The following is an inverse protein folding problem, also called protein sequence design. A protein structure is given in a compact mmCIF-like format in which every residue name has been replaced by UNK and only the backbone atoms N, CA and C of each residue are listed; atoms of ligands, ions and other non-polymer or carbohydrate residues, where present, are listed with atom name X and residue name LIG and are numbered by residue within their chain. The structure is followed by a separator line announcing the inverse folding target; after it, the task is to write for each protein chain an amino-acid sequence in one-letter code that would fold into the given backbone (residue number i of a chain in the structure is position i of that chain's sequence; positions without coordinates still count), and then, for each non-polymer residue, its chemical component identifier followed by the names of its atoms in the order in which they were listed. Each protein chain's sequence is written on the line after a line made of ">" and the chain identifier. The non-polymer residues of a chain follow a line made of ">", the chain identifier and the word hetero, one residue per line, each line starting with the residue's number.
data_IF_726942847344
#
_entry.id   IF_726942847344
#
_cell.length_a   1.000
_cell.length_b   1.000
_cell.length_c   1.000
_cell.angle_alpha   90.00
_cell.angle_beta   90.00
_cell.angle_gamma   90.00
#
_symmetry.space_group_name_H-M   'P 1'
#
loop_
_entity.id
_entity.type
_entity.pdbx_description
1 polymer ?
#
# COMPACT_ATOMS: atom_id res chain seq x y z
N UNK A 1 -37.78 11.93 10.80
CA UNK A 1 -38.92 11.62 10.39
C UNK A 1 -39.61 11.93 8.74
N UNK A 2 -39.45 11.67 8.20
CA UNK A 2 -40.18 12.72 7.01
C UNK A 2 -40.56 11.71 5.92
N UNK A 3 -41.40 12.32 4.96
CA UNK A 3 -42.44 11.83 3.80
C UNK A 3 -43.82 11.41 3.94
N UNK A 4 -44.32 11.12 2.95
CA UNK A 4 -45.83 11.36 3.11
C UNK A 4 -46.44 9.92 2.97
N UNK A 5 -46.18 8.52 3.50
CA UNK A 5 -45.67 7.81 3.99
C UNK A 5 -46.13 7.53 5.80
N UNK A 6 -46.17 8.63 5.98
CA UNK A 6 -46.37 8.93 7.61
C UNK A 6 -47.44 9.56 7.65
N UNK A 7 -47.85 9.84 8.74
CA UNK A 7 -48.82 10.95 9.59
C UNK A 7 -48.39 11.95 10.79
N UNK A 8 -47.12 12.00 11.02
CA UNK A 8 -46.50 13.30 12.16
C UNK A 8 -44.81 13.06 11.87
N UNK A 9 -44.69 13.93 10.25
CA UNK A 9 -43.65 14.19 9.97
C UNK A 9 -42.90 15.22 11.19
N UNK A 10 -41.80 14.84 11.49
CA UNK A 10 -41.06 15.78 12.58
C UNK A 10 -39.72 15.06 12.99
N UNK A 11 -39.01 15.96 13.87
CA UNK A 11 -37.64 15.56 14.27
C UNK A 11 -38.05 14.95 15.74
N UNK A 12 -37.62 13.51 15.99
CA UNK A 12 -37.30 12.90 17.22
C UNK A 12 -36.16 12.89 17.73
N UNK A 13 -36.29 12.55 19.28
CA UNK A 13 -35.26 12.35 20.24
C UNK A 13 -35.54 10.68 20.53
N UNK A 14 -33.61 9.84 19.65
CA UNK A 14 -34.70 8.06 19.82
C UNK A 14 -33.28 7.89 20.14
N UNK A 15 -33.26 6.73 20.86
CA UNK A 15 -32.68 6.17 21.38
C UNK A 15 -31.09 5.00 20.40
N UNK A 16 -30.21 5.23 20.50
CA UNK A 16 -29.53 4.68 19.57
C UNK A 16 -29.29 3.14 19.66
N UNK A 17 -30.10 2.32 18.71
CA UNK A 17 -30.46 0.64 18.90
C UNK A 17 -31.72 0.62 18.46
N UNK A 18 -32.32 1.43 18.35
CA UNK A 18 -34.10 1.41 18.65
C UNK A 18 -34.34 0.85 16.97
N UNK A 19 -35.18 0.29 16.85
CA UNK A 19 -35.42 -0.51 15.60
C UNK A 19 -36.48 0.89 14.83
N UNK A 20 -36.04 0.89 13.40
CA UNK A 20 -37.08 1.48 12.53
C UNK A 20 -38.24 1.48 12.58
N UNK A 21 -38.78 -0.08 12.22
CA UNK A 21 -39.73 -0.79 12.32
C UNK A 21 -40.57 -0.12 13.43
N UNK A 22 -39.93 -0.23 14.80
CA UNK A 22 -40.88 0.67 16.23
C UNK A 22 -41.14 1.91 16.11
N UNK A 23 -40.38 2.87 15.23
CA UNK A 23 -40.11 3.67 15.18
C UNK A 23 -41.07 4.77 14.03
N UNK A 24 -41.87 3.96 13.38
CA UNK A 24 -41.95 4.05 12.15
C UNK A 24 -43.92 3.86 13.12
N UNK A 25 -43.96 2.74 13.56
CA UNK A 25 -44.86 2.35 13.99
C UNK A 25 -45.46 3.46 15.08
N UNK A 26 -44.99 4.01 16.01
CA UNK A 26 -44.73 5.28 16.65
C UNK A 26 -45.38 6.77 15.85
N UNK A 27 -45.16 6.65 14.85
CA UNK A 27 -45.19 8.26 14.15
C UNK A 27 -46.18 7.81 12.98
N UNK A 28 -46.99 6.36 13.08
CA UNK A 28 -47.81 6.28 12.36
C UNK A 28 -47.83 6.29 10.43
N UNK A 29 -46.90 5.05 10.48
CA UNK A 29 -46.27 4.57 9.05
C UNK A 29 -48.01 4.30 8.37
N UNK A 30 -48.52 4.53 7.14
CA UNK A 30 -49.42 4.10 6.13
C UNK A 30 -48.52 2.62 5.34
N UNK A 31 -49.20 1.65 6.21
CA UNK A 31 -48.28 0.84 5.21
C UNK A 31 -48.50 0.22 3.70
N UNK A 32 -49.99 0.47 3.53
CA UNK A 32 -50.52 0.17 2.13
C UNK A 32 -49.50 1.46 0.92
N UNK A 33 -49.54 2.88 1.55
CA UNK A 33 -48.78 3.75 0.73
C UNK A 33 -47.13 3.50 0.58
N UNK A 34 -46.85 3.06 1.73
CA UNK A 34 -45.23 2.73 2.22
C UNK A 34 -44.72 2.54 0.84
N UNK A 35 -44.13 2.57 0.11
CA UNK A 35 -43.10 2.48 -1.04
C UNK A 35 -41.56 2.12 -0.32
N UNK A 36 -40.92 2.64 0.10
CA UNK A 36 -39.78 2.08 0.78
C UNK A 36 -39.06 2.94 1.71
N UNK A 37 -38.43 2.96 2.57
CA UNK A 37 -37.77 3.40 3.95
C UNK A 37 -36.43 4.04 3.39
N UNK A 38 -35.87 5.24 2.85
CA UNK A 38 -34.51 5.50 3.02
C UNK A 38 -33.60 6.09 4.18
N UNK A 39 -32.84 5.84 4.94
CA UNK A 39 -31.64 6.08 5.65
C UNK A 39 -31.18 7.34 4.76
N UNK A 40 -30.63 8.49 5.72
CA UNK A 40 -30.36 9.70 4.98
C UNK A 40 -31.44 10.84 4.43
N UNK A 41 -30.72 11.41 3.33
CA UNK A 41 -31.42 12.36 2.48
C UNK A 41 -31.77 11.64 1.40
N UNK A 42 -33.02 12.42 0.66
CA UNK A 42 -33.47 12.34 -0.71
C UNK A 42 -32.38 11.55 -2.13
N UNK A 43 -31.14 12.30 -2.02
CA UNK A 43 -30.12 12.02 -2.12
C UNK A 43 -29.17 11.48 -2.30
N UNK A 44 -28.50 11.14 -1.27
CA UNK A 44 -27.45 10.59 -0.21
C UNK A 44 -27.63 9.23 0.20
N UNK A 45 -29.12 9.20 0.62
CA UNK A 45 -29.68 7.97 1.36
C UNK A 45 -29.77 7.20 0.77
N UNK A 46 -29.72 5.73 1.57
CA UNK A 46 -29.66 4.67 0.99
C UNK A 46 -30.95 3.86 1.29
N UNK A 47 -32.02 3.14 0.09
CA UNK A 47 -32.89 2.21 0.86
C UNK A 47 -32.51 0.99 1.84
N UNK A 48 -33.14 1.02 2.48
CA UNK A 48 -33.61 0.27 3.87
C UNK A 48 -33.56 -1.30 3.00
N UNK A 49 -32.97 -2.42 3.36
CA UNK A 49 -33.81 -3.86 2.71
C UNK A 49 -34.50 -4.48 3.79
N UNK A 50 -33.97 -3.92 5.24
CA UNK A 50 -34.77 -4.44 6.24
C UNK A 50 -35.70 -3.26 7.14
N UNK A 51 -37.10 -3.27 7.45
CA UNK A 51 -36.96 -1.98 8.47
C UNK A 51 -36.92 -2.84 10.27
N UNK A 52 -36.18 -3.76 10.41
CA UNK A 52 -35.42 -4.55 11.22
C UNK A 52 -34.41 -3.40 11.47
N UNK A 53 -33.90 -2.71 10.67
CA UNK A 53 -32.99 -2.04 10.97
C UNK A 53 -32.62 -1.31 12.05
N UNK A 54 -31.52 -0.98 12.68
CA UNK A 54 -31.60 -0.48 14.16
C UNK A 54 -31.12 0.97 14.09
N UNK A 55 -31.71 1.82 14.22
CA UNK A 55 -31.03 3.43 14.39
C UNK A 55 -30.09 3.80 15.15
N UNK A 56 -28.95 3.81 14.03
CA UNK A 56 -27.35 4.20 14.33
C UNK A 56 -26.93 5.40 14.62
N UNK A 57 -25.81 6.00 15.59
CA UNK A 57 -25.13 7.17 15.24
C UNK A 57 -25.43 7.70 13.70
N UNK A 58 -25.13 7.19 12.31
CA UNK A 58 -24.81 7.78 11.75
C UNK A 58 -26.52 7.99 11.29
N UNK A 59 -27.71 7.54 11.67
CA UNK A 59 -28.94 7.79 11.21
C UNK A 59 -29.59 9.70 11.43
N UNK A 60 -29.35 10.24 10.74
CA UNK A 60 -29.62 11.66 10.93
C UNK A 60 -31.29 11.81 10.39
N UNK A 61 -31.86 10.91 9.17
CA UNK A 61 -32.81 11.45 8.63
C UNK A 61 -33.45 10.06 8.30
N UNK A 62 -34.87 9.65 8.43
CA UNK A 62 -35.51 8.16 8.01
C UNK A 62 -36.56 9.22 7.15
N UNK A 63 -36.62 8.59 5.61
CA UNK A 63 -37.74 9.11 4.84
C UNK A 63 -38.81 7.75 4.46
N UNK A 64 -39.76 7.89 5.00
CA UNK A 64 -41.10 6.68 4.77
C UNK A 64 -41.31 7.23 3.29
N UNK A 65 -40.87 6.91 2.16
CA UNK A 65 -41.48 7.69 1.37
C UNK A 65 -42.46 6.97 0.73
N UNK A 66 -43.54 7.34 -0.27
CA UNK A 66 -44.42 6.64 -1.39
C UNK A 66 -43.80 6.30 -2.63
N UNK A 67 -44.69 5.92 -3.53
CA UNK A 67 -44.27 5.68 -4.96
C UNK A 67 -43.91 6.92 -5.88
N UNK A 68 -44.84 7.74 -5.54
CA UNK A 68 -45.00 9.07 -6.18
C UNK A 68 -43.51 9.89 -5.60
N UNK A 69 -43.78 10.05 -4.59
CA UNK A 69 -42.60 10.67 -3.79
C UNK A 69 -40.78 10.34 -4.42
N UNK A 70 -40.97 8.58 -4.40
CA UNK A 70 -39.72 8.18 -4.64
C UNK A 70 -40.11 7.38 -6.09
N UNK A 71 -40.62 7.59 -7.52
CA UNK A 71 -40.72 6.29 -8.23
C UNK A 71 -39.44 5.58 -8.34
N UNK A 72 -39.49 4.35 -9.17
CA UNK A 72 -38.25 3.46 -9.33
C UNK A 72 -37.53 4.28 -10.19
N UNK A 73 -36.23 3.78 -10.07
CA UNK A 73 -35.44 4.90 -11.19
C UNK A 73 -35.59 4.34 -12.90
N UNK A 74 -35.95 4.31 -13.65
CA UNK A 74 -35.81 3.78 -15.08
C UNK A 74 -34.88 2.94 -15.27
N UNK A 75 -35.07 2.01 -16.30
CA UNK A 75 -34.02 1.12 -16.68
C UNK A 75 -32.73 2.17 -17.30
N UNK A 76 -31.48 1.17 -16.94
CA UNK A 76 -30.59 2.08 -17.24
C UNK A 76 -30.45 2.00 -18.77
N UNK A 77 -30.06 3.10 -19.67
CA UNK A 77 -29.40 3.58 -20.86
C UNK A 77 -28.10 3.37 -21.45
N UNK A 78 -27.44 3.09 -22.67
CA UNK A 78 -26.79 3.74 -22.88
C UNK A 78 -26.23 5.11 -22.70
N UNK A 79 -24.47 5.56 -22.31
CA UNK A 79 -24.11 6.89 -22.19
C UNK A 79 -23.99 7.33 -23.49
N UNK A 80 -25.16 8.55 -23.71
CA UNK A 80 -25.23 9.50 -24.88
C UNK A 80 -24.33 10.61 -24.97
N UNK A 81 -23.52 10.57 -23.64
CA UNK A 81 -22.06 11.34 -23.73
C UNK A 81 -22.58 13.20 -24.04
N UNK A 82 -24.19 13.41 -22.97
CA UNK A 82 -24.59 14.59 -23.19
C UNK A 82 -24.13 15.67 -22.15
N UNK A 83 -22.71 15.17 -21.56
CA UNK A 83 -22.09 16.52 -20.44
C UNK A 83 -23.00 16.80 -19.19
N UNK A 84 -24.17 16.17 -19.00
CA UNK A 84 -24.78 16.97 -18.27
C UNK A 84 -24.39 16.71 -16.63
N UNK A 85 -23.97 16.13 -16.75
CA UNK A 85 -23.02 15.07 -15.29
C UNK A 85 -22.05 16.18 -15.01
N UNK A 86 -21.07 16.64 -15.82
CA UNK A 86 -19.75 17.55 -15.28
C UNK A 86 -20.57 18.65 -14.61
N UNK A 87 -21.59 19.26 -15.71
CA UNK A 87 -21.86 20.71 -15.30
C UNK A 87 -22.90 20.87 -13.56
N UNK A 88 -22.80 19.98 -13.14
CA UNK A 88 -23.32 19.65 -11.97
C UNK A 88 -22.92 19.15 -10.71
N UNK A 89 -21.45 18.71 -11.08
CA UNK A 89 -20.74 18.18 -10.49
C UNK A 89 -20.46 19.07 -9.25
N UNK A 90 -20.55 19.38 -7.81
CA UNK A 90 -20.31 20.35 -6.75
C UNK A 90 -18.68 20.42 -6.51
N UNK A 91 -18.07 19.32 -7.03
CA UNK A 91 -16.81 18.86 -6.96
C UNK A 91 -15.60 19.19 -7.89
N UNK A 92 -16.41 19.81 -8.39
CA UNK A 92 -15.45 19.84 -10.35
C UNK A 92 -14.56 18.76 -11.10
N UNK A 93 -15.26 17.40 -10.95
CA UNK A 93 -14.87 15.79 -11.26
C UNK A 93 -15.22 15.94 -12.78
N UNK A 94 -14.46 15.33 -13.54
CA UNK A 94 -15.46 14.52 -14.95
C UNK A 94 -15.83 13.39 -14.48
N UNK A 95 -16.97 13.26 -14.13
CA UNK A 95 -18.28 12.03 -13.82
C UNK A 95 -17.92 11.05 -15.12
N UNK A 96 -18.27 11.78 -16.42
CA UNK A 96 -18.12 11.04 -17.53
C UNK A 96 -17.11 10.09 -18.03
N UNK A 97 -15.63 10.40 -17.47
CA UNK A 97 -14.47 9.56 -17.61
C UNK A 97 -14.36 9.10 -16.83
N UNK A 98 -14.69 9.27 -15.05
CA UNK A 98 -14.85 8.17 -13.96
C UNK A 98 -16.15 6.85 -14.43
N UNK A 99 -17.36 7.02 -14.80
CA UNK A 99 -17.66 6.40 -15.54
C UNK A 99 -17.00 5.55 -15.82
N UNK A 100 -16.72 5.50 -17.08
CA UNK A 100 -16.03 5.06 -18.34
C UNK A 100 -14.60 3.78 -17.69
N UNK A 101 -13.98 4.41 -16.32
CA UNK A 101 -12.98 3.78 -15.67
C UNK A 101 -13.77 3.30 -14.84
N UNK A 102 -14.86 3.30 -13.83
CA UNK A 102 -15.10 2.52 -13.30
C UNK A 102 -15.86 1.20 -13.68
N UNK A 103 -16.20 1.36 -15.12
CA UNK A 103 -17.26 0.08 -15.98
C UNK A 103 -15.93 -0.71 -16.48
N UNK A 104 -15.00 -0.34 -16.66
CA UNK A 104 -13.43 -0.81 -17.16
C UNK A 104 -13.02 -1.15 -15.97
N UNK A 105 -13.19 -1.25 -14.71
CA UNK A 105 -12.71 -1.73 -13.31
C UNK A 105 -11.31 -1.14 -13.38
N UNK A 106 -10.75 -0.42 -13.99
CA UNK A 106 -9.19 0.44 -14.42
C UNK A 106 -9.46 1.24 -13.06
N UNK A 107 -9.03 0.83 -11.90
CA UNK A 107 -8.38 1.43 -10.48
C UNK A 107 -7.26 2.73 -10.84
N UNK A 108 -6.23 2.34 -11.18
CA UNK A 108 -5.35 3.25 -11.60
C UNK A 108 -5.48 4.39 -12.71
N UNK A 109 -6.43 4.47 -13.41
CA UNK A 109 -7.14 5.44 -13.97
C UNK A 109 -8.17 5.92 -12.68
N UNK A 110 -9.35 5.57 -12.41
CA UNK A 110 -9.84 6.01 -11.14
C UNK A 110 -9.02 7.02 -10.05
N UNK A 111 -8.21 6.13 -9.95
CA UNK A 111 -7.31 7.42 -8.64
C UNK A 111 -6.67 8.29 -9.54
N UNK A 112 -5.92 8.43 -10.74
CA UNK A 112 -5.62 9.42 -11.18
C UNK A 112 -6.41 10.64 -11.80
N UNK A 113 -7.42 10.22 -11.60
CA UNK A 113 -8.62 11.01 -12.25
C UNK A 113 -9.67 11.16 -10.65
N UNK A 114 -8.93 11.40 -9.68
CA UNK A 114 -9.24 11.99 -8.76
C UNK A 114 -10.33 10.75 -7.55
N UNK A 115 -10.71 9.96 -8.08
CA UNK A 115 -12.36 9.10 -7.70
C UNK A 115 -12.83 9.73 -6.13
N UNK A 116 -11.77 9.62 -5.05
CA UNK A 116 -11.25 9.89 -3.90
C UNK A 116 -11.98 11.31 -3.37
N UNK A 117 -12.15 12.54 -4.65
CA UNK A 117 -12.42 13.43 -3.95
C UNK A 117 -14.38 13.45 -4.23
N UNK A 118 -14.83 12.85 -5.16
CA UNK A 118 -15.87 12.76 -5.12
C UNK A 118 -17.19 12.90 -3.89
N UNK A 119 -17.63 13.29 -2.98
CA UNK A 119 -18.38 13.52 -1.92
C UNK A 119 -19.87 12.45 -1.80
N UNK A 120 -19.70 11.91 -3.23
CA UNK A 120 -20.66 10.86 -3.62
C UNK A 120 -22.38 11.35 -3.36
N UNK A 121 -22.70 12.84 -3.54
CA UNK A 121 -23.50 13.68 -3.82
C UNK A 121 -25.08 13.27 -4.79
N UNK A 122 -25.16 12.69 -5.42
CA UNK A 122 -25.86 11.82 -6.27
C UNK A 122 -26.13 12.69 -7.55
N UNK A 123 -25.99 14.01 -7.42
CA UNK A 123 -26.10 15.20 -8.41
C UNK A 123 -26.23 14.54 -10.15
N UNK A 124 -25.12 13.89 -10.18
CA UNK A 124 -24.47 13.78 -11.24
C UNK A 124 -25.60 12.18 -11.87
N UNK A 125 -26.10 11.41 -11.04
CA UNK A 125 -26.95 10.20 -11.38
C UNK A 125 -28.33 10.74 -11.50
N UNK A 126 -28.42 11.92 -10.58
CA UNK A 126 -29.92 12.56 -10.89
C UNK A 126 -30.11 12.99 -12.06
N UNK A 127 -29.22 13.82 -12.81
CA UNK A 127 -29.76 14.53 -14.10
C UNK A 127 -29.31 13.79 -15.74
N UNK A 128 -28.91 12.76 -15.25
CA UNK A 128 -28.27 11.53 -16.46
C UNK A 128 -29.39 11.36 -16.98
N UNK A 129 -29.55 11.78 -18.41
CA UNK A 129 -31.15 10.88 -19.24
C UNK A 129 -30.72 10.10 -19.43
N UNK A 130 -30.02 9.08 -19.34
CA UNK A 130 -29.78 7.64 -20.10
C UNK A 130 -29.97 6.99 -18.44
N UNK A 131 -30.47 7.88 -17.15
CA UNK A 131 -30.67 6.92 -15.59
C UNK A 131 -29.25 6.20 -15.63
N UNK A 132 -28.02 6.12 -15.57
CA UNK A 132 -27.11 6.12 -15.46
C UNK A 132 -26.72 6.12 -13.85
N UNK A 133 -26.54 4.93 -12.80
CA UNK A 133 -26.42 5.27 -11.23
C UNK A 133 -24.73 5.04 -11.35
N UNK A 134 -24.35 6.57 -11.88
CA UNK A 134 -23.11 6.80 -11.74
C UNK A 134 -22.51 6.82 -10.56
N UNK A 135 -23.27 7.18 -9.06
CA UNK A 135 -22.79 7.78 -7.65
C UNK A 135 -22.23 5.85 -7.45
N UNK A 136 -23.07 4.90 -7.74
CA UNK A 136 -23.25 3.79 -7.23
C UNK A 136 -22.14 2.68 -7.92
N UNK A 137 -21.76 2.87 -8.89
CA UNK A 137 -20.60 2.61 -9.62
C UNK A 137 -19.30 3.43 -9.02
N UNK A 138 -18.76 4.91 -8.57
CA UNK A 138 -18.14 5.11 -7.42
C UNK A 138 -17.95 5.03 -6.18
N UNK A 139 -19.28 4.27 -5.40
CA UNK A 139 -19.10 3.97 -4.31
C UNK A 139 -18.66 2.47 -4.21
N UNK A 140 -19.22 1.62 -5.20
CA UNK A 140 -18.05 0.06 -5.13
C UNK A 140 -16.67 0.12 -5.43
N UNK A 141 -16.47 1.21 -6.65
CA UNK A 141 -15.39 1.28 -7.25
C UNK A 141 -14.23 1.99 -5.75
N UNK A 142 -14.39 3.22 -4.77
CA UNK A 142 -13.86 3.26 -3.86
C UNK A 142 -13.80 2.12 -2.86
N UNK A 143 -14.97 1.43 -2.59
CA UNK A 143 -14.87 0.39 -1.59
C UNK A 143 -13.95 -0.54 -1.94
N UNK A 144 -13.82 -1.09 -3.21
CA UNK A 144 -12.56 -1.70 -4.00
C UNK A 144 -11.46 -1.42 -3.82
N UNK A 145 -11.21 -0.40 -4.42
CA UNK A 145 -9.85 0.05 -4.07
C UNK A 145 -9.73 -0.34 -2.49
N UNK A 146 -10.26 0.61 -1.68
CA UNK A 146 -10.19 0.28 -0.38
C UNK A 146 -9.30 -0.78 0.17
N UNK A 147 -10.38 -1.65 0.02
CA UNK A 147 -10.10 -3.13 -0.19
C UNK A 147 -8.73 -3.44 -0.22
N UNK A 148 -8.05 -3.61 -1.32
CA UNK A 148 -7.04 -3.53 -2.19
C UNK A 148 -5.96 -2.75 -1.69
N UNK A 149 -6.28 -1.59 -0.81
CA UNK A 149 -5.27 -0.72 0.07
C UNK A 149 -4.82 -1.66 1.48
N UNK A 150 -6.27 -2.30 2.17
CA UNK A 150 -5.81 -2.41 3.61
C UNK A 150 -5.51 -4.07 2.79
N UNK A 151 -5.61 -4.96 1.80
CA UNK A 151 -5.05 -6.29 1.92
C UNK A 151 -3.60 -5.79 1.57
N UNK A 152 -3.26 -5.30 0.78
CA UNK A 152 -1.90 -4.78 0.46
C UNK A 152 -1.04 -4.60 1.78
N UNK A 153 -2.00 -3.52 2.29
CA UNK A 153 -1.10 -3.40 3.76
C UNK A 153 -0.52 -4.53 4.99
N UNK A 154 -1.81 -5.33 4.74
CA UNK A 154 -1.81 -6.12 6.07
C UNK A 154 -0.65 -7.53 4.78
N UNK A 155 -0.46 -7.86 3.91
CA UNK A 155 0.58 -8.53 3.23
C UNK A 155 1.83 -8.04 3.11
N UNK A 156 1.79 -6.99 3.03
CA UNK A 156 3.40 -6.37 3.22
C UNK A 156 3.77 -6.10 4.98
N UNK A 157 2.87 -6.31 5.98
CA UNK A 157 3.33 -6.24 7.37
C UNK A 157 3.12 -7.67 7.36
N UNK A 158 2.72 -8.73 6.88
CA UNK A 158 3.00 -9.95 6.86
C UNK A 158 4.58 -10.67 6.01
N UNK A 159 4.70 -10.01 5.02
CA UNK A 159 6.07 -10.33 4.97
C UNK A 159 7.57 -9.83 6.03
N UNK A 160 6.91 -8.05 6.14
CA UNK A 160 8.00 -7.47 7.42
C UNK A 160 8.24 -9.04 8.13
N UNK A 161 6.86 -9.52 8.85
CA UNK A 161 7.07 -9.93 9.77
C UNK A 161 7.93 -11.21 9.84
N UNK A 162 7.68 -12.14 8.48
CA UNK A 162 8.26 -12.88 7.59
C UNK A 162 9.71 -13.18 7.77
N UNK A 163 10.01 -11.79 7.03
CA UNK A 163 11.62 -11.31 6.92
C UNK A 163 11.99 -11.57 8.25
N UNK A 164 11.64 -10.88 9.11
CA UNK A 164 12.32 -10.78 10.21
C UNK A 164 12.64 -11.92 11.20
N UNK A 165 11.36 -13.17 11.16
CA UNK A 165 11.69 -14.17 11.46
C UNK A 165 12.68 -15.06 10.93
N UNK A 166 12.90 -14.98 9.49
CA UNK A 166 14.05 -15.51 8.93
C UNK A 166 15.45 -14.44 9.16
N UNK A 167 15.41 -13.86 9.53
CA UNK A 167 16.63 -12.84 9.92
C UNK A 167 17.46 -13.56 11.13
N UNK A 168 16.60 -13.41 12.19
CA UNK A 168 16.56 -14.69 13.23
C UNK A 168 17.45 -15.71 13.28
N UNK A 169 16.21 -16.75 12.44
CA UNK A 169 16.81 -18.16 12.67
C UNK A 169 17.96 -17.90 11.69
N UNK A 170 18.04 -17.43 10.48
CA UNK A 170 19.54 -17.19 9.60
C UNK A 170 20.71 -17.07 10.85
N UNK A 171 20.99 -16.13 11.95
CA UNK A 171 21.43 -15.54 13.05
C UNK A 171 22.04 -17.52 13.79
N UNK A 172 20.89 -17.44 14.54
CA UNK A 172 20.69 -18.30 15.33
C UNK A 172 21.63 -19.88 14.61
N UNK A 173 21.42 -19.97 13.01
CA UNK A 173 22.31 -21.21 12.44
C UNK A 173 23.57 -20.86 12.33
N UNK A 174 23.60 -19.56 11.66
CA UNK A 174 24.88 -18.89 11.22
C UNK A 174 26.24 -19.42 12.77
N UNK A 175 25.25 -18.62 13.70
CA UNK A 175 25.93 -18.80 15.65
C UNK A 175 26.54 -20.37 15.77
N UNK A 176 24.78 -21.01 15.51
CA UNK A 176 25.51 -22.89 15.51
C UNK A 176 26.86 -23.47 15.01
N UNK A 177 26.67 -22.89 13.69
CA UNK A 177 27.47 -23.74 12.60
C UNK A 177 28.94 -22.94 13.10
N UNK A 178 29.19 -21.66 13.23
CA UNK A 178 30.44 -21.52 13.41
C UNK A 178 30.96 -21.86 14.54
N UNK A 179 30.16 -22.06 15.87
CA UNK A 179 30.51 -22.63 16.95
C UNK A 179 30.81 -24.13 17.04
N UNK A 180 30.29 -25.06 16.09
CA UNK A 180 30.83 -26.20 15.91
C UNK A 180 31.71 -26.30 14.80
N UNK A 181 31.87 -25.29 13.94
CA UNK A 181 33.76 -25.20 13.36
C UNK A 181 34.64 -24.83 14.49
N UNK A 182 34.39 -23.59 15.18
CA UNK A 182 35.41 -23.60 16.30
C UNK A 182 35.78 -24.88 17.22
N UNK A 183 34.75 -25.26 17.73
CA UNK A 183 34.74 -26.93 18.34
C UNK A 183 35.77 -28.15 17.47
N UNK A 184 35.57 -28.05 15.92
CA UNK A 184 36.15 -28.86 14.86
C UNK A 184 37.59 -28.70 15.06
N UNK A 185 37.99 -27.33 14.72
CA UNK A 185 39.00 -26.67 14.68
C UNK A 185 39.91 -26.99 16.12
N UNK A 186 39.50 -26.94 17.04
CA UNK A 186 39.88 -26.96 18.65
C UNK A 186 40.14 -28.62 18.59
N UNK A 187 39.62 -29.02 17.95
CA UNK A 187 39.79 -30.70 18.11
C UNK A 187 40.73 -30.84 17.58
N UNK A 188 40.98 -30.44 16.21
CA UNK A 188 42.20 -30.63 15.10
C UNK A 188 43.57 -30.10 15.42
N UNK A 189 43.28 -28.64 16.26
CA UNK A 189 44.83 -28.16 16.80
C UNK A 189 45.10 -29.28 17.82
N UNK A 190 44.57 -30.05 18.57
CA UNK A 190 44.70 -30.81 19.23
C UNK A 190 45.48 -32.19 18.92
N UNK A 191 44.94 -32.41 17.91
CA UNK A 191 45.67 -33.72 17.19
C UNK A 191 46.65 -33.20 16.30
N UNK A 192 46.72 -32.21 15.66
CA UNK A 192 47.90 -31.51 15.26
C UNK A 192 49.73 -31.14 15.99
N UNK A 193 49.10 -31.49 17.52
CA UNK A 193 50.22 -31.53 18.67
C UNK A 193 51.65 -32.61 18.38
N UNK A 194 51.19 -33.72 17.26
CA UNK A 194 51.81 -35.18 17.46
C UNK A 194 51.86 -34.97 16.07
N UNK A 195 52.69 -34.34 15.00
CA UNK A 195 53.26 -34.54 14.06
C UNK A 195 53.89 -33.02 13.76
N UNK A 196 54.95 -32.66 13.78
CA UNK A 196 55.83 -31.23 13.27
C UNK A 196 55.73 -31.21 12.04
N UNK A 197 55.46 -30.16 11.31
CA UNK A 197 56.19 -29.68 9.98
C UNK A 197 55.47 -28.84 9.76
N UNK A 198 56.42 -27.75 9.35
CA UNK A 198 56.03 -26.27 9.26
C UNK A 198 55.66 -25.98 7.33
N UNK A 199 54.72 -25.55 7.64
CA UNK A 199 54.52 -24.14 6.35
C UNK A 199 53.90 -23.08 6.40
N UNK A 200 54.39 -22.02 7.09
CA UNK A 200 53.75 -21.07 7.23
C UNK A 200 53.23 -20.42 5.31
N UNK A 201 52.03 -20.45 5.03
CA UNK A 201 52.11 -19.85 3.78
C UNK A 201 52.61 -18.08 3.78
N UNK A 202 53.84 -17.94 2.95
CA UNK A 202 54.10 -16.93 2.68
C UNK A 202 52.29 -16.20 1.70
N UNK A 203 52.02 -15.24 2.91
CA UNK A 203 51.55 -14.10 1.64
C UNK A 203 51.92 -13.88 0.01
N UNK A 204 51.75 -14.97 -0.70
CA UNK A 204 52.31 -14.66 -1.99
C UNK A 204 52.13 -13.09 -2.25
N UNK A 205 53.11 -12.28 -2.89
CA UNK A 205 53.03 -10.73 -3.54
C UNK A 205 52.01 -10.75 -4.55
N UNK A 206 52.20 -11.37 -5.02
CA UNK A 206 51.09 -11.78 -6.05
C UNK A 206 49.45 -12.09 -5.58
N UNK A 207 49.62 -13.06 -4.63
CA UNK A 207 47.69 -12.40 -4.16
C UNK A 207 47.43 -11.30 -4.32
N UNK A 208 48.32 -10.48 -2.95
CA UNK A 208 47.89 -8.70 -2.77
C UNK A 208 47.80 -8.03 -3.65
N UNK A 209 48.50 -8.19 -5.08
CA UNK A 209 48.76 -7.70 -6.24
C UNK A 209 47.17 -8.15 -7.17
N UNK A 210 46.77 -9.11 -6.94
CA UNK A 210 45.32 -9.28 -6.83
C UNK A 210 43.99 -8.67 -6.34
N UNK A 211 44.17 -8.91 -4.66
CA UNK A 211 43.25 -8.20 -4.30
C UNK A 211 43.54 -6.69 -4.12
N UNK A 212 44.52 -5.74 -4.89
CA UNK A 212 44.75 -4.71 -5.06
C UNK A 212 43.67 -4.35 -6.09
N UNK A 213 43.92 -5.19 -7.53
CA UNK A 213 43.39 -5.10 -8.95
C UNK A 213 41.94 -4.99 -8.39
N UNK A 214 41.74 -6.23 -7.88
CA UNK A 214 40.15 -6.12 -7.46
C UNK A 214 39.50 -5.24 -6.57
N UNK A 215 39.66 -4.59 -5.98
CA UNK A 215 39.26 -3.41 -5.15
C UNK A 215 39.72 -2.43 -5.91
N UNK A 216 40.53 -1.97 -6.82
CA UNK A 216 40.41 -0.78 -7.69
C UNK A 216 39.10 -0.91 -8.87
N UNK A 217 39.09 -2.54 -9.09
CA UNK A 217 37.96 -2.80 -9.65
C UNK A 217 36.18 -2.63 -9.37
N UNK A 218 36.53 -2.68 -7.68
CA UNK A 218 34.62 -2.42 -7.08
C UNK A 218 34.83 -0.88 -6.58
N UNK A 219 35.51 -0.17 -6.80
CA UNK A 219 35.63 1.39 -6.77
C UNK A 219 35.28 1.80 -8.05
N UNK A 220 35.69 1.13 -9.27
CA UNK A 220 35.18 1.82 -10.94
C UNK A 220 34.12 1.53 -10.65
N UNK A 221 33.62 0.21 -10.26
CA UNK A 221 31.49 -0.21 -10.41
C UNK A 221 30.83 0.35 -9.72
N UNK A 222 31.58 0.99 -8.46
CA UNK A 222 30.26 1.44 -7.71
C UNK A 222 30.12 3.43 -8.04
N UNK A 223 31.55 3.72 -8.46
CA UNK A 223 31.28 4.62 -9.19
C UNK A 223 30.56 5.15 -10.21
N UNK A 224 30.20 3.82 -11.02
CA UNK A 224 29.72 3.73 -12.74
C UNK A 224 28.38 3.53 -12.44
N UNK A 225 27.88 2.59 -10.81
CA UNK A 225 26.67 2.44 -10.64
C UNK A 225 26.07 3.80 -9.99
N UNK A 226 27.13 4.52 -9.35
CA UNK A 226 26.05 5.95 -8.90
C UNK A 226 26.11 6.84 -9.61
N UNK A 227 26.97 6.97 -10.37
CA UNK A 227 26.76 7.97 -11.72
C UNK A 227 25.60 7.48 -12.43
N UNK A 228 25.17 6.15 -13.06
CA UNK A 228 24.13 5.40 -13.85
C UNK A 228 22.94 5.79 -12.57
N UNK A 229 22.67 5.73 -11.26
CA UNK A 229 21.64 5.81 -10.78
C UNK A 229 21.19 7.49 -10.53
N UNK A 230 22.28 8.62 -10.34
CA UNK A 230 22.09 9.70 -10.75
C UNK A 230 22.04 10.46 -12.09
N UNK A 231 21.96 9.69 -13.04
CA UNK A 231 21.06 9.82 -14.25
C UNK A 231 20.09 9.48 -14.49
N UNK A 232 19.61 8.43 -13.73
CA UNK A 232 18.24 8.41 -13.87
C UNK A 232 17.14 8.95 -12.88
N UNK A 233 17.63 9.26 -11.60
CA UNK A 233 16.42 10.36 -11.00
C UNK A 233 17.72 11.25 -10.41
N UNK A 234 17.63 12.48 -10.73
CA UNK A 234 18.22 13.85 -10.15
C UNK A 234 17.80 14.12 -9.08
N UNK A 235 16.27 14.00 -8.76
CA UNK A 235 15.97 14.19 -7.85
C UNK A 235 16.11 13.43 -5.90
N UNK A 236 16.44 12.24 -6.51
CA UNK A 236 16.49 11.01 -5.54
C UNK A 236 17.95 11.24 -4.87
N UNK A 237 17.99 11.45 -3.20
CA UNK A 237 19.39 10.70 -2.44
C UNK A 237 19.57 9.34 -2.55
N UNK A 238 20.92 8.95 -2.63
CA UNK A 238 21.29 7.60 -3.24
C UNK A 238 22.11 7.51 -1.92
N UNK A 239 21.92 7.92 -0.47
CA UNK A 239 22.41 7.55 0.35
C UNK A 239 23.28 6.38 0.56
N UNK A 240 22.58 5.37 0.36
CA UNK A 240 23.41 3.60 0.21
C UNK A 240 24.47 3.82 -0.45
N UNK A 241 24.24 4.26 -2.05
CA UNK A 241 25.03 3.85 -3.30
C UNK A 241 25.97 5.04 -2.67
N UNK A 242 26.20 5.87 -2.16
CA UNK A 242 27.19 6.76 -1.63
C UNK A 242 27.90 6.03 -0.42
N UNK A 243 27.16 5.71 0.44
CA UNK A 243 27.93 4.67 1.21
C UNK A 243 28.89 3.16 0.64
N UNK A 244 28.24 2.81 -0.13
CA UNK A 244 29.00 1.71 -0.93
C UNK A 244 30.32 2.36 -1.68
N UNK A 245 30.19 3.04 -2.19
CA UNK A 245 31.51 4.02 -2.49
C UNK A 245 32.29 4.27 -1.47
N UNK A 246 32.06 4.70 -0.65
CA UNK A 246 32.94 5.13 0.47
C UNK A 246 33.86 3.87 1.32
N UNK A 247 32.45 3.02 1.53
CA UNK A 247 32.99 1.46 2.11
C UNK A 247 34.26 0.89 0.81
N UNK A 248 33.59 0.97 -0.31
CA UNK A 248 34.90 0.78 -1.71
C UNK A 248 36.00 1.26 -1.40
N UNK A 249 36.08 2.24 -1.29
CA UNK A 249 37.66 3.22 -1.33
C UNK A 249 38.28 3.19 -0.15
N UNK A 250 37.38 2.83 1.35
CA UNK A 250 38.54 2.65 2.46
C UNK A 250 39.01 1.36 1.98
N UNK A 251 38.38 -0.08 2.04
CA UNK A 251 38.83 -1.07 1.11
C UNK A 251 39.89 -1.23 0.45
N UNK A 252 39.70 -0.15 -1.01
CA UNK A 252 40.82 0.21 -1.57
C UNK A 252 42.13 0.49 -0.88
N UNK A 253 41.71 1.81 -0.17
CA UNK A 253 43.49 2.19 1.09
C UNK A 253 43.64 1.16 1.80
N UNK A 254 43.06 0.21 2.67
CA UNK A 254 43.44 -0.51 3.27
C UNK A 254 44.04 -1.84 2.56
N UNK A 255 43.85 -2.09 1.01
CA UNK A 255 44.46 -3.30 0.53
C UNK A 255 45.71 -2.44 -0.22
N UNK A 256 46.02 -1.04 -0.43
CA UNK A 256 47.02 -0.38 -0.43
C UNK A 256 48.37 -0.36 0.51
N UNK A 257 47.66 -0.18 1.40
CA UNK A 257 48.83 -0.37 2.78
C UNK A 257 48.97 -1.73 2.88
N UNK A 258 48.33 -2.86 2.79
CA UNK A 258 48.40 -3.91 3.19
C UNK A 258 49.88 -4.40 2.31
N UNK A 259 49.59 -3.65 0.68
CA UNK A 259 50.67 -4.16 -0.40
C UNK A 259 51.56 -2.68 0.43
N UNK A 260 52.03 -2.74 -0.03
CA UNK A 260 53.03 -1.32 0.68
C UNK A 260 53.65 -1.71 2.10
N UNK A 261 53.16 -2.67 3.29
CA UNK A 261 53.52 -3.09 4.00
C UNK A 261 54.13 -4.09 3.87
N UNK A 262 53.92 -4.79 3.17
CA UNK A 262 54.37 -6.15 2.60
C UNK A 262 55.76 -6.43 1.15
N UNK A 263 55.57 -5.17 0.61
CA UNK A 263 56.90 -4.52 0.35
C UNK A 263 58.07 -3.82 0.97
N UNK A 264 57.74 -3.47 1.82
CA UNK A 264 58.90 -2.68 3.27
C UNK A 264 59.29 -4.15 3.67
N UNK A 265 58.65 -4.69 4.04
CA UNK A 265 58.87 -5.65 4.57
C UNK A 265 59.73 -7.10 3.65
N UNK A 266 59.95 -7.08 2.41
CA UNK A 266 60.42 -8.05 1.09
C UNK A 266 61.73 -6.78 1.22
N UNK A 267 61.76 -5.85 1.19
CA UNK A 267 63.32 -5.14 0.91
C UNK A 267 64.11 -5.10 2.40
N UNK A 268 63.19 -5.02 3.69
CA UNK A 268 64.30 -5.28 4.69
C UNK A 268 64.61 -6.38 5.08
N UNK A 269 64.54 -7.60 3.99
CA UNK A 269 64.76 -8.85 4.46
C UNK A 269 66.10 -9.12 3.35
N UNK A 270 66.55 -8.44 1.90
CA UNK A 270 67.27 -8.16 1.67
C UNK A 270 68.85 -7.22 1.70
N UNK A 271 68.31 -6.36 2.65
CA UNK A 271 69.53 -5.91 3.40
C UNK A 271 70.58 -6.79 4.18
N UNK A 272 72.02 -6.81 4.02
CA UNK A 272 73.21 -8.14 4.58
C UNK A 272 73.27 -7.38 5.79
#
# INVERSE_FOLDING_TARGET
>A
LTGDAITQPGNYWVRVGTSVDALLAQVGVDDEQLHQVVVGGPMMGTPLKSLEASVTKTTNCLIAATKEELPPAPAEAPCIRCGACESVCPAQLLPQQLHWYARAENDAALEAHHLFDCIECGACSYVCPSAIPLVQDYRSSKQRIRHKRIETAKAEHAKHRFEFRQARLAREEAEKKARRQARLAQQQSASSDATGTQAAPMADLRSLRIAQTAAKAAVRKAEKVLARAAAQDPQQRHDDLETQLATAQENLKAAEARLADARAASEQKEAP
#
